data_IF_962875607508
#
_entry.id   IF_962875607508
#
_cell.length_a   1.000
_cell.length_b   1.000
_cell.length_c   1.000
_cell.angle_alpha   90.00
_cell.angle_beta   90.00
_cell.angle_gamma   90.00
#
_symmetry.space_group_name_H-M   'P 1'
#
loop_
_entity.id
_entity.type
_entity.pdbx_description
1 polymer ?
#
# COMPACT_ATOMS: atom_id res chain seq x y z
N UNK A 1 10.37 -11.96 -11.00
CA UNK A 1 10.68 -13.13 -10.11
C UNK A 1 11.77 -12.55 -9.07
N UNK A 2 11.68 -12.24 -7.50
CA UNK A 2 12.77 -11.78 -6.44
C UNK A 2 13.25 -12.82 -6.02
N UNK A 3 13.32 -13.60 -6.20
CA UNK A 3 14.26 -15.24 -5.67
C UNK A 3 15.63 -14.89 -5.89
N UNK A 4 16.36 -14.66 -4.90
CA UNK A 4 17.83 -14.50 -4.87
C UNK A 4 18.15 -13.28 -5.17
N UNK A 5 17.10 -12.02 -4.87
CA UNK A 5 17.06 -10.56 -4.66
C UNK A 5 16.94 -10.17 -3.29
N UNK A 6 17.77 -9.11 -3.26
CA UNK A 6 17.87 -8.15 -1.76
C UNK A 6 16.31 -7.03 -2.10
N UNK A 7 15.48 -7.86 -1.28
CA UNK A 7 14.48 -6.50 -1.29
C UNK A 7 14.16 -6.00 -0.20
N UNK A 8 13.22 -4.57 -0.07
CA UNK A 8 12.96 -3.84 1.39
C UNK A 8 11.68 -3.56 1.68
N UNK A 9 11.39 -3.70 2.95
CA UNK A 9 9.65 -3.75 3.15
C UNK A 9 9.89 -2.32 4.07
N UNK A 10 8.99 -1.33 4.59
CA UNK A 10 8.83 -0.48 6.00
C UNK A 10 8.31 -1.45 6.93
N UNK A 11 9.06 -1.11 7.95
CA UNK A 11 9.08 -1.94 9.63
C UNK A 11 7.23 -1.60 9.89
N UNK A 12 6.66 -2.60 10.78
CA UNK A 12 5.48 -2.01 11.23
C UNK A 12 3.97 -2.25 10.18
N UNK A 13 4.69 -2.44 8.83
CA UNK A 13 3.32 -2.29 7.72
C UNK A 13 2.77 -3.65 7.42
N UNK A 14 1.93 -3.30 6.79
CA UNK A 14 0.85 -4.97 6.16
C UNK A 14 1.74 -5.82 5.13
N UNK A 15 2.82 -5.09 4.11
CA UNK A 15 4.37 -5.80 3.39
C UNK A 15 4.98 -6.54 4.43
N UNK A 16 5.32 -6.13 5.27
CA UNK A 16 6.06 -6.38 6.26
C UNK A 16 5.37 -7.92 7.04
N UNK A 17 4.25 -7.75 7.13
CA UNK A 17 3.68 -8.87 7.83
C UNK A 17 3.26 -9.89 7.28
N UNK A 18 3.55 -9.43 5.90
CA UNK A 18 3.00 -11.04 4.94
C UNK A 18 4.10 -11.40 4.65
N UNK A 19 5.52 -10.71 4.47
CA UNK A 19 6.50 -11.26 4.75
C UNK A 19 7.43 -12.36 5.50
N UNK A 20 6.80 -11.70 7.01
CA UNK A 20 7.84 -12.48 8.08
C UNK A 20 6.70 -14.32 8.33
N UNK A 21 7.47 -14.12 9.49
CA UNK A 21 6.90 -15.27 10.52
C UNK A 21 5.88 -15.49 10.43
N UNK A 22 4.60 -16.75 9.85
CA UNK A 22 3.64 -17.10 9.87
C UNK A 22 2.08 -15.82 8.83
N UNK A 23 3.13 -14.73 7.90
CA UNK A 23 2.63 -14.28 7.17
C UNK A 23 2.45 -15.38 5.66
N UNK A 24 1.35 -15.01 5.13
CA UNK A 24 1.18 -15.21 3.77
C UNK A 24 1.46 -15.83 3.04
N UNK A 25 2.81 -14.70 3.13
CA UNK A 25 3.95 -14.32 2.17
C UNK A 25 5.41 -14.96 2.70
N UNK A 26 5.09 -15.95 3.73
CA UNK A 26 6.67 -16.29 4.13
C UNK A 26 7.41 -16.73 3.39
N UNK A 27 6.65 -17.88 2.77
CA UNK A 27 7.43 -18.83 1.92
C UNK A 27 8.26 -18.42 0.63
N UNK A 28 7.69 -16.95 0.22
CA UNK A 28 8.24 -16.17 -0.61
C UNK A 28 9.26 -15.03 -0.01
N UNK A 29 8.75 -14.92 0.76
CA UNK A 29 10.18 -14.51 1.71
C UNK A 29 11.62 -14.84 1.63
N UNK A 30 10.99 -16.19 2.22
CA UNK A 30 12.48 -17.39 1.99
C UNK A 30 12.81 -17.54 0.78
N UNK A 31 12.30 -17.09 -0.41
CA UNK A 31 13.49 -17.06 -1.51
C UNK A 31 14.66 -16.22 -1.91
N UNK A 32 13.92 -14.79 -1.25
CA UNK A 32 14.96 -13.67 -1.47
C UNK A 32 16.51 -13.93 -0.93
N UNK A 33 17.61 -13.13 -1.54
CA UNK A 33 18.54 -13.15 -1.40
C UNK A 33 18.95 -12.69 0.34
N UNK A 34 17.95 -11.37 0.23
CA UNK A 34 18.33 -10.94 1.49
C UNK A 34 16.45 -9.90 1.75
N UNK A 35 16.19 -9.96 2.81
CA UNK A 35 15.06 -9.35 3.15
C UNK A 35 15.37 -7.95 4.44
N UNK A 36 15.91 -6.20 3.94
CA UNK A 36 15.94 -5.31 4.85
C UNK A 36 14.61 -4.54 4.66
N UNK A 37 14.63 -4.54 6.26
CA UNK A 37 13.45 -3.16 6.91
C UNK A 37 13.85 -2.25 7.21
N UNK A 38 13.10 -1.21 6.59
CA UNK A 38 13.46 0.17 6.71
C UNK A 38 12.61 1.27 7.77
N UNK A 39 12.26 1.81 8.13
CA UNK A 39 11.55 2.86 8.99
C UNK A 39 11.03 3.90 8.39
N UNK A 40 11.24 3.75 6.99
CA UNK A 40 10.01 4.78 6.30
C UNK A 40 10.12 4.15 4.89
N UNK A 41 8.88 4.18 4.03
CA UNK A 41 9.30 3.85 2.71
C UNK A 41 10.30 5.09 2.00
N UNK A 42 10.81 6.31 2.35
CA UNK A 42 11.41 7.20 1.80
C UNK A 42 12.88 6.60 2.15
N UNK A 43 13.33 5.93 2.79
CA UNK A 43 14.68 4.78 3.43
C UNK A 43 14.44 3.60 2.29
N UNK A 44 13.48 3.32 1.69
CA UNK A 44 13.36 1.92 1.28
C UNK A 44 13.80 2.58 -0.17
N UNK A 45 13.13 3.98 -0.44
CA UNK A 45 13.38 3.87 -2.36
C UNK A 45 14.81 4.85 -2.07
N UNK A 46 15.92 5.01 -0.97
CA UNK A 46 16.66 5.74 -1.08
C UNK A 46 17.55 4.05 -1.33
N UNK A 47 17.33 2.76 -0.40
CA UNK A 47 18.09 2.02 -0.60
C UNK A 47 17.93 1.54 -2.28
N UNK A 48 16.94 1.15 -2.99
CA UNK A 48 16.47 1.21 -4.05
C UNK A 48 17.41 1.79 -5.34
N UNK A 49 17.56 3.28 -4.59
CA UNK A 49 18.07 3.98 -6.21
C UNK A 49 19.46 4.03 -6.05
N UNK A 50 20.33 3.52 -4.70
CA UNK A 50 21.41 3.17 -4.38
C UNK A 50 22.08 2.31 -4.68
N UNK A 51 21.04 1.18 -4.87
CA UNK A 51 21.79 -0.27 -5.35
C UNK A 51 21.50 -0.98 -4.69
N UNK A 52 21.27 -0.96 -3.04
CA UNK A 52 21.46 -1.07 -2.18
C UNK A 52 20.57 -2.66 -2.18
N UNK A 53 19.02 -2.46 -2.61
CA UNK A 53 18.25 -3.43 -3.08
C UNK A 53 17.97 -3.33 -4.57
N UNK A 54 17.28 -4.66 -4.66
CA UNK A 54 16.97 -5.08 -6.23
C UNK A 54 15.24 -4.60 -6.27
N UNK A 55 14.64 -4.55 -4.95
CA UNK A 55 12.99 -4.29 -5.16
C UNK A 55 12.74 -3.83 -3.83
N UNK A 56 11.43 -3.43 -4.13
CA UNK A 56 10.89 -2.83 -2.59
C UNK A 56 9.58 -3.08 -2.59
N UNK A 57 9.10 -4.14 -1.51
CA UNK A 57 7.48 -3.84 -1.19
C UNK A 57 7.35 -3.00 -0.87
N UNK A 58 5.69 -2.19 -1.59
CA UNK A 58 4.81 -1.42 -0.43
C UNK A 58 3.73 -1.10 -1.39
N UNK A 59 3.03 -0.04 -0.87
CA UNK A 59 1.32 -0.21 -1.40
C UNK A 59 1.34 0.50 -2.44
N UNK A 60 0.70 0.04 -3.40
CA UNK A 60 0.23 0.44 -4.67
C UNK A 60 0.16 1.67 -4.72
N UNK A 61 -0.70 2.51 -4.43
CA UNK A 61 -0.27 4.19 -4.14
C UNK A 61 0.69 4.75 -3.82
N UNK A 62 1.55 4.28 -2.71
CA UNK A 62 3.10 4.89 -2.11
C UNK A 62 3.83 4.69 -3.68
N UNK A 63 3.59 3.77 -3.98
CA UNK A 63 4.91 3.15 -5.31
C UNK A 63 4.84 3.75 -6.42
N UNK A 64 3.08 4.08 -6.93
CA UNK A 64 2.58 5.02 -7.94
C UNK A 64 3.14 6.57 -8.02
N UNK A 65 2.46 7.27 -6.91
CA UNK A 65 2.89 8.60 -6.63
C UNK A 65 4.36 8.76 -6.87
N UNK A 66 5.40 7.48 -6.02
CA UNK A 66 6.78 7.55 -6.18
C UNK A 66 7.62 8.09 -7.51
N UNK A 67 6.92 6.77 -8.07
CA UNK A 67 7.25 6.89 -9.35
C UNK A 67 7.24 7.70 -10.65
N UNK A 68 5.86 8.44 -10.24
CA UNK A 68 5.39 9.63 -10.85
C UNK A 68 6.64 11.14 -10.93
N UNK A 69 7.01 11.11 -9.60
CA UNK A 69 7.86 12.23 -9.49
C UNK A 69 9.46 11.74 -9.63
N UNK A 70 9.76 10.28 -9.77
CA UNK A 70 11.51 10.04 -10.03
C UNK A 70 11.17 8.76 -10.72
N UNK A 71 11.76 8.98 -11.90
CA UNK A 71 12.48 8.62 -13.17
C UNK A 71 13.58 7.24 -12.70
N UNK A 72 13.32 6.48 -13.37
CA UNK A 72 14.12 4.92 -13.75
C UNK A 72 13.69 3.90 -12.42
N UNK A 73 12.63 3.70 -12.24
CA UNK A 73 11.95 3.37 -11.02
C UNK A 73 10.56 2.71 -12.42
N UNK A 74 10.13 1.76 -11.94
CA UNK A 74 8.94 0.73 -12.16
C UNK A 74 7.88 -0.07 -11.15
N UNK A 75 7.04 -0.21 -11.73
CA UNK A 75 6.06 -0.45 -10.68
C UNK A 75 5.64 -1.98 -11.40
N UNK A 76 5.71 -3.44 -10.62
CA UNK A 76 5.53 -4.72 -11.36
C UNK A 76 4.21 -4.98 -11.67
N UNK A 77 3.62 -5.75 -12.30
CA UNK A 77 2.25 -6.20 -12.84
C UNK A 77 1.46 -6.78 -11.71
N UNK A 78 2.50 -7.82 -10.81
CA UNK A 78 1.98 -8.61 -10.27
C UNK A 78 2.13 -7.57 -8.39
N UNK A 79 0.88 -7.91 -8.01
CA UNK A 79 0.69 -7.65 -6.86
C UNK A 79 0.49 -9.02 -6.03
N UNK A 80 1.10 -8.46 -4.38
CA UNK A 80 1.44 -9.82 -4.17
C UNK A 80 0.09 -9.49 -2.84
N UNK A 81 -0.86 -9.01 -2.29
CA UNK A 81 -2.27 -9.10 -1.58
C UNK A 81 -2.83 -7.54 -1.96
N UNK A 82 -3.76 -8.06 -1.51
CA UNK A 82 -4.82 -6.97 -1.35
C UNK A 82 -5.14 -6.28 0.01
N UNK A 83 -5.14 -5.15 0.32
CA UNK A 83 -5.53 -4.61 1.94
C UNK A 83 -6.73 -3.61 1.55
N UNK A 84 -7.49 -3.50 2.72
CA UNK A 84 -8.20 -1.88 2.71
C UNK A 84 -8.14 -0.83 3.56
N UNK A 85 -8.29 0.43 3.59
CA UNK A 85 -7.97 1.43 3.86
C UNK A 85 -9.47 1.45 4.73
N UNK A 86 -9.61 1.70 6.50
CA UNK A 86 -10.10 2.47 7.04
C UNK A 86 -10.13 3.57 7.98
N UNK A 87 -11.11 4.03 8.33
CA UNK A 87 -11.23 4.61 9.22
C UNK A 87 -11.00 4.61 10.60
N UNK A 88 -10.00 4.59 11.30
CA UNK A 88 -10.12 4.22 12.93
C UNK A 88 -10.61 5.30 14.10
N UNK A 89 -11.36 4.56 14.67
CA UNK A 89 -11.94 5.40 15.82
C UNK A 89 -11.66 4.75 17.12
N UNK A 90 -11.68 5.82 17.99
CA UNK A 90 -11.26 5.21 19.59
C UNK A 90 -12.61 4.26 20.06
N UNK A 91 -11.70 2.71 21.11
CA UNK A 91 -12.39 2.02 21.46
C UNK A 91 -13.73 2.60 22.22
N UNK A 92 -14.83 2.25 22.26
CA UNK A 92 -16.02 3.47 22.27
C UNK A 92 -16.60 4.16 22.07
N UNK A 93 -15.92 5.21 21.11
CA UNK A 93 -16.54 6.27 19.94
C UNK A 93 -17.34 5.70 18.85
N UNK A 94 -18.56 4.88 19.16
CA UNK A 94 -19.67 4.27 18.05
C UNK A 94 -19.99 5.25 17.81
N UNK A 95 -20.78 5.93 18.90
CA UNK A 95 -21.42 7.24 18.23
C UNK A 95 -21.39 7.84 17.30
N UNK A 96 -19.44 8.71 17.19
CA UNK A 96 -18.73 9.42 16.28
C UNK A 96 -18.71 8.20 15.26
N UNK A 97 -18.45 7.08 15.26
CA UNK A 97 -18.05 6.31 14.11
C UNK A 97 -19.60 6.14 13.22
N UNK A 98 -20.47 5.99 13.71
CA UNK A 98 -21.67 5.53 12.96
C UNK A 98 -21.93 7.41 12.22
N UNK A 99 -21.86 8.00 13.01
CA UNK A 99 -22.26 9.77 12.45
C UNK A 99 -20.62 9.58 10.78
N UNK A 100 -19.71 9.35 11.21
CA UNK A 100 -18.79 9.62 10.34
C UNK A 100 -19.57 8.20 9.04
N UNK A 101 -19.77 7.37 9.56
CA UNK A 101 -19.93 6.01 8.61
C UNK A 101 -21.06 6.71 7.38
N UNK A 102 -22.43 6.79 8.08
CA UNK A 102 -23.23 7.82 7.41
C UNK A 102 -22.98 8.94 6.79
N UNK A 103 -22.20 9.92 7.24
CA UNK A 103 -21.45 11.13 6.21
C UNK A 103 -20.95 10.44 5.05
N UNK A 104 -20.08 9.14 4.55
CA UNK A 104 -19.25 9.37 3.94
C UNK A 104 -20.65 8.05 3.11
N UNK A 105 -21.40 7.53 3.35
CA UNK A 105 -22.37 7.17 2.24
C UNK A 105 -23.12 8.30 2.03
N UNK A 106 -23.79 9.18 2.36
CA UNK A 106 -24.18 9.91 1.96
C UNK A 106 -23.59 10.99 0.90
N UNK A 107 -22.09 11.16 0.83
CA UNK A 107 -21.13 11.42 -0.18
C UNK A 107 -21.52 10.45 -0.98
N UNK A 108 -21.02 9.25 -1.22
CA UNK A 108 -21.20 8.12 -2.24
C UNK A 108 -22.40 8.40 -2.85
N UNK A 109 -23.71 8.42 -2.15
CA UNK A 109 -25.47 8.13 -2.95
C UNK A 109 -25.09 9.43 -3.62
N UNK A 110 -25.03 10.66 -3.27
CA UNK A 110 -25.21 11.74 -3.96
C UNK A 110 -24.09 12.04 -5.41
N UNK A 111 -22.98 11.51 -5.48
CA UNK A 111 -22.16 10.74 -6.10
C UNK A 111 -20.65 12.12 -5.63
N UNK A 112 -21.03 12.58 -4.63
CA UNK A 112 -19.78 13.72 -4.35
C UNK A 112 -18.36 13.06 -4.44
N UNK A 113 -18.92 11.90 -3.69
CA UNK A 113 -17.10 10.71 -3.57
C UNK A 113 -16.71 10.60 -5.31
N UNK A 114 -17.19 10.30 -6.13
CA UNK A 114 -17.14 10.34 -7.29
C UNK A 114 -16.82 11.18 -8.26
N UNK A 115 -17.01 12.98 -8.16
CA UNK A 115 -15.99 13.84 -7.95
C UNK A 115 -15.00 13.96 -7.22
N UNK A 116 -15.23 13.43 -6.56
CA UNK A 116 -13.64 13.67 -5.30
C UNK A 116 -12.48 12.82 -6.15
N UNK A 117 -13.11 11.18 -6.67
CA UNK A 117 -12.41 10.33 -6.84
C UNK A 117 -11.60 10.96 -8.23
N UNK A 118 -12.30 11.38 -9.31
CA UNK A 118 -11.91 12.48 -10.62
C UNK A 118 -10.47 12.76 -10.46
N UNK A 119 -10.09 13.57 -8.51
CA UNK A 119 -9.54 14.33 -9.39
C UNK A 119 -7.62 13.78 -9.01
N UNK A 120 -8.29 12.25 -8.87
CA UNK A 120 -7.08 11.12 -8.14
C UNK A 120 -6.81 9.83 -9.67
N UNK A 121 -6.92 10.19 -10.70
CA UNK A 121 -7.10 9.38 -11.32
C UNK A 121 -6.08 7.78 -11.41
N UNK A 122 -5.00 8.22 -10.87
CA UNK A 122 -3.97 7.11 -10.45
C UNK A 122 -4.42 6.08 -9.23
N UNK A 123 -5.59 6.09 -8.98
CA UNK A 123 -6.17 5.26 -7.45
C UNK A 123 -7.92 5.20 -7.70
N UNK A 124 -8.31 5.84 -8.37
CA UNK A 124 -9.52 5.65 -8.54
C UNK A 124 -10.29 3.81 -9.28
N UNK A 125 -9.49 3.73 -9.51
CA UNK A 125 -9.99 1.87 -9.85
C UNK A 125 -9.76 0.95 -8.75
N UNK A 126 -8.80 1.78 -7.47
CA UNK A 126 -9.11 1.08 -6.39
C UNK A 126 -10.16 1.36 -5.22
N UNK A 127 -10.89 2.62 -5.55
CA UNK A 127 -12.08 3.01 -4.47
C UNK A 127 -13.33 1.47 -4.49
N UNK A 128 -12.96 1.15 -3.48
CA UNK A 128 -14.02 -0.05 -3.13
C UNK A 128 -15.51 0.37 -3.46
N UNK A 129 -16.16 1.73 -3.08
CA UNK A 129 -17.00 2.42 -3.48
C UNK A 129 -17.14 2.95 -4.95
N UNK A 130 -16.53 2.75 -5.27
CA UNK A 130 -16.63 3.09 -7.47
C UNK A 130 -16.65 1.73 -7.54
N UNK A 131 -16.10 0.62 -7.67
CA UNK A 131 -15.69 -0.46 -7.84
C UNK A 131 -16.73 -1.03 -8.10
N UNK A 132 -17.72 -1.53 -8.94
CA UNK A 132 -19.32 -2.21 -9.31
C UNK A 132 -18.73 -4.15 -9.85
#
# INVERSE_FOLDING_TARGET
DLAGKSVAVQLGTSGESLLSEGGDLESLAKTFGSLMTCDSFLKCFTELGGGAVDAVIVDKPVATSYVQQNAGFTILDEELGAEQYGIAFRSGDQELCDTVQAAVQKIVDNGTYAKIAEKYPDIVNNLLFLSK
#
